data_IF_395480302073
#
_entry.id   IF_395480302073
#
_cell.length_a   1.000
_cell.length_b   1.000
_cell.length_c   1.000
_cell.angle_alpha   90.00
_cell.angle_beta   90.00
_cell.angle_gamma   90.00
#
_symmetry.space_group_name_H-M   'P 1'
#
loop_
_entity.id
_entity.type
_entity.pdbx_description
1 polymer ?
#
# COMPACT_ATOMS: atom_id res chain seq x y z
N UNK A 1 -29.31 39.35 44.89
CA UNK A 1 -28.12 38.97 44.16
C UNK A 1 -27.68 39.39 43.24
N UNK A 2 -26.62 40.70 43.34
CA UNK A 2 -25.73 40.43 42.71
C UNK A 2 -25.44 40.78 40.96
N UNK A 3 -24.98 42.62 40.87
CA UNK A 3 -23.91 43.10 40.63
C UNK A 3 -23.22 42.06 39.12
N UNK A 4 -23.17 43.16 37.90
CA UNK A 4 -21.74 43.64 37.60
C UNK A 4 -22.04 43.90 36.24
N UNK A 5 -21.66 45.10 35.58
CA UNK A 5 -20.81 46.41 35.83
C UNK A 5 -20.87 47.39 34.85
N UNK A 6 -20.77 48.59 35.23
CA UNK A 6 -20.19 50.62 34.59
C UNK A 6 -19.49 49.49 32.91
N UNK A 7 -20.08 50.95 32.03
CA UNK A 7 -19.71 51.02 30.61
C UNK A 7 -18.35 51.38 30.76
N UNK A 8 -17.64 51.76 29.25
CA UNK A 8 -16.57 51.61 29.02
C UNK A 8 -16.28 53.29 28.19
N UNK A 9 -15.50 53.94 28.45
CA UNK A 9 -15.07 55.13 28.38
C UNK A 9 -13.65 55.46 27.98
N UNK A 10 -13.33 55.34 26.40
CA UNK A 10 -12.08 55.54 26.19
C UNK A 10 -11.11 56.93 26.47
N UNK A 11 -9.68 56.49 27.18
CA UNK A 11 -9.31 57.52 25.84
C UNK A 11 -8.22 57.00 25.00
N UNK A 12 -8.32 57.20 23.69
CA UNK A 12 -7.13 56.62 22.27
C UNK A 12 -6.00 57.71 22.51
N UNK A 13 -5.26 57.10 22.85
CA UNK A 13 -3.43 58.43 22.00
C UNK A 13 -3.26 57.63 21.10
N UNK A 14 -3.21 58.34 20.25
CA UNK A 14 -2.68 56.95 18.77
C UNK A 14 -0.90 57.56 18.53
N UNK A 15 -0.06 56.81 18.81
CA UNK A 15 1.30 57.33 18.59
C UNK A 15 1.86 55.72 17.18
N UNK A 16 1.51 56.74 16.07
CA UNK A 16 1.98 55.93 14.68
C UNK A 16 3.13 55.64 14.57
N UNK A 17 4.04 54.24 14.82
CA UNK A 17 4.76 53.64 14.79
C UNK A 17 4.61 52.78 14.05
N UNK A 18 5.33 52.74 12.41
CA UNK A 18 5.31 52.31 11.68
C UNK A 18 6.44 50.54 11.43
N UNK A 19 5.64 49.89 12.48
CA UNK A 19 6.17 48.44 12.40
C UNK A 19 5.99 47.83 11.55
N UNK A 20 7.22 47.28 10.91
CA UNK A 20 7.62 46.56 9.53
C UNK A 20 7.52 44.89 9.93
N UNK A 21 6.24 44.80 10.07
CA UNK A 21 6.13 43.19 10.62
C UNK A 21 6.63 42.29 9.33
N UNK A 22 7.89 41.73 9.35
CA UNK A 22 8.94 40.53 9.33
C UNK A 22 7.98 39.36 9.50
N UNK A 23 7.29 38.73 8.46
CA UNK A 23 6.41 37.73 8.52
C UNK A 23 7.40 36.86 8.37
N UNK A 24 8.26 36.44 9.32
CA UNK A 24 8.54 34.80 9.20
C UNK A 24 7.64 33.56 8.86
N UNK A 25 7.20 33.22 8.04
CA UNK A 25 6.44 32.58 7.56
C UNK A 25 7.45 31.04 7.51
N UNK A 26 7.42 30.62 8.74
CA UNK A 26 7.62 29.35 8.99
C UNK A 26 7.12 28.56 7.84
N UNK A 27 7.26 28.08 6.63
CA UNK A 27 6.62 27.16 6.18
C UNK A 27 6.99 25.39 6.63
N UNK A 28 5.59 24.97 6.94
CA UNK A 28 5.60 23.98 8.19
C UNK A 28 5.92 22.72 6.73
N UNK A 29 7.28 22.29 6.82
CA UNK A 29 7.62 21.38 6.23
C UNK A 29 6.62 19.86 6.17
N UNK A 30 5.66 19.78 5.18
CA UNK A 30 5.44 18.62 5.60
C UNK A 30 6.06 17.49 5.78
N UNK A 31 6.17 17.11 7.24
CA UNK A 31 6.44 15.40 7.27
C UNK A 31 5.69 14.29 5.92
N UNK A 32 6.40 13.99 5.23
CA UNK A 32 5.24 12.97 4.44
C UNK A 32 5.64 12.06 5.76
N UNK A 33 5.05 11.86 6.14
CA UNK A 33 4.60 10.62 7.07
C UNK A 33 5.06 9.05 6.03
N UNK A 34 5.98 8.60 6.35
CA UNK A 34 6.41 7.57 6.36
C UNK A 34 4.94 6.45 6.60
N UNK A 35 4.35 6.34 5.54
CA UNK A 35 2.91 5.54 5.21
C UNK A 35 3.64 3.98 5.84
N UNK A 36 3.49 3.92 6.71
CA UNK A 36 3.92 2.69 7.34
C UNK A 36 3.05 1.42 6.26
N UNK A 37 4.31 0.62 5.20
CA UNK A 37 3.88 -0.03 4.20
C UNK A 37 3.32 -1.39 4.73
N UNK A 38 2.10 -1.13 4.79
CA UNK A 38 1.36 -2.52 4.98
C UNK A 38 1.85 -3.65 4.66
N UNK A 39 1.51 -4.96 5.15
CA UNK A 39 1.89 -6.23 4.48
C UNK A 39 0.80 -6.69 3.32
N UNK A 40 -0.20 -6.18 3.81
CA UNK A 40 -1.54 -6.31 2.37
C UNK A 40 -1.51 -5.43 1.54
N UNK A 41 -0.97 -5.79 0.16
CA UNK A 41 -1.95 -4.47 -1.08
C UNK A 41 -3.27 -4.33 -0.74
N UNK A 42 -3.73 -3.22 -1.25
CA UNK A 42 -4.69 -2.71 -1.50
C UNK A 42 -5.32 -3.65 -3.21
N UNK A 43 -4.54 -3.48 -4.45
CA UNK A 43 -4.35 -4.72 -4.93
C UNK A 43 -4.58 -5.78 -5.52
N UNK A 44 -5.96 -6.44 -5.65
CA UNK A 44 -6.10 -7.48 -5.44
C UNK A 44 -5.97 -8.55 -7.15
N UNK A 45 -5.51 -7.78 -8.02
CA UNK A 45 -6.00 -8.12 -9.84
C UNK A 45 -4.28 -8.66 -9.56
N UNK A 46 -4.20 -9.65 -10.14
CA UNK A 46 -2.58 -10.28 -10.64
C UNK A 46 -1.92 -9.65 -11.65
N UNK A 47 -3.08 -9.09 -12.38
CA UNK A 47 -2.43 -8.42 -13.87
C UNK A 47 -2.00 -6.85 -13.71
N UNK A 48 -2.41 -6.63 -12.27
CA UNK A 48 -1.92 -5.05 -11.99
C UNK A 48 -1.19 -4.71 -11.34
N UNK A 49 -0.44 -5.81 -10.56
CA UNK A 49 0.65 -5.77 -9.93
C UNK A 49 2.35 -5.17 -10.64
N UNK A 50 3.14 -4.87 -9.77
CA UNK A 50 4.36 -4.24 -9.90
C UNK A 50 5.03 -4.15 -8.96
N UNK A 51 6.20 -3.53 -9.76
CA UNK A 51 7.15 -3.57 -8.53
C UNK A 51 7.30 -3.04 -6.99
N UNK A 52 6.29 -1.73 -6.93
CA UNK A 52 5.64 -0.98 -5.43
C UNK A 52 5.28 -2.16 -4.77
N UNK A 53 4.18 -3.24 -5.61
CA UNK A 53 3.36 -4.17 -4.59
C UNK A 53 4.50 -5.54 -4.09
N UNK A 54 6.02 -5.51 -4.54
CA UNK A 54 6.51 -6.82 -4.28
C UNK A 54 6.84 -6.48 -2.47
N UNK A 55 6.58 -8.00 -2.21
CA UNK A 55 6.73 -8.27 -0.21
C UNK A 55 4.99 -8.08 0.24
N UNK A 56 4.44 -7.58 -0.45
CA UNK A 56 2.99 -7.42 0.09
C UNK A 56 2.19 -8.36 -0.43
N UNK A 57 1.29 -8.79 0.44
CA UNK A 57 0.16 -10.13 0.16
C UNK A 57 -0.65 -9.14 -0.45
N UNK A 58 -1.54 -10.28 -1.57
CA UNK A 58 -2.76 -9.69 -2.35
C UNK A 58 -3.55 -11.11 -1.66
N UNK A 59 -4.87 -10.62 -1.42
CA UNK A 59 -6.11 -11.36 -1.18
C UNK A 59 -6.54 -11.81 -2.45
N UNK A 60 -6.62 -13.43 -2.79
CA UNK A 60 -7.27 -14.62 -3.35
C UNK A 60 -8.66 -14.78 -2.88
N UNK A 61 -10.11 -14.64 -4.16
CA UNK A 61 -11.39 -15.21 -3.88
C UNK A 61 -11.44 -16.53 -3.33
N UNK A 62 -12.36 -16.97 -2.54
CA UNK A 62 -12.25 -18.56 -2.07
C UNK A 62 -12.79 -19.01 -4.13
N UNK A 63 -13.83 -18.40 -4.50
CA UNK A 63 -14.44 -18.69 -5.98
C UNK A 63 -13.22 -18.99 -6.69
N UNK A 64 -12.02 -18.28 -7.06
CA UNK A 64 -10.52 -18.09 -7.87
C UNK A 64 -9.59 -19.19 -7.41
N UNK A 65 -9.84 -19.25 -6.06
CA UNK A 65 -8.75 -20.25 -5.14
C UNK A 65 -9.81 -21.61 -5.89
N UNK A 66 -11.05 -22.42 -6.06
CA UNK A 66 -11.43 -23.32 -6.03
C UNK A 66 -11.29 -23.43 -7.40
N UNK A 67 -11.54 -22.49 -8.20
CA UNK A 67 -11.24 -22.43 -9.80
C UNK A 67 -10.05 -23.12 -10.38
N UNK A 68 -9.08 -22.62 -9.76
CA UNK A 68 -7.64 -22.49 -10.38
C UNK A 68 -6.86 -23.70 -9.60
N UNK A 69 -7.13 -24.00 -8.48
CA UNK A 69 -6.43 -25.07 -7.33
C UNK A 69 -7.39 -26.15 -7.19
N UNK A 70 -8.56 -26.55 -7.52
CA UNK A 70 -9.25 -27.53 -7.02
C UNK A 70 -9.02 -29.01 -7.22
N UNK A 71 -7.95 -29.21 -7.89
CA UNK A 71 -7.12 -30.65 -7.71
C UNK A 71 -5.41 -30.20 -7.33
N UNK A 72 -5.54 -28.98 -6.91
CA UNK A 72 -3.96 -29.15 -5.93
C UNK A 72 -3.25 -27.91 -6.78
N UNK A 73 -1.85 -27.72 -7.01
CA UNK A 73 -1.31 -26.97 -7.14
C UNK A 73 -0.68 -26.03 -6.63
N UNK A 74 -1.09 -25.60 -4.78
CA UNK A 74 -0.96 -25.55 -3.69
C UNK A 74 -0.18 -26.26 -2.79
N UNK A 75 0.80 -26.09 -1.69
CA UNK A 75 1.31 -27.39 -1.20
C UNK A 75 0.52 -27.18 0.14
N UNK A 76 0.44 -28.68 0.47
CA UNK A 76 -0.37 -28.57 1.49
C UNK A 76 -0.31 -28.01 3.14
N UNK A 77 0.77 -27.12 3.48
CA UNK A 77 1.32 -26.49 4.68
C UNK A 77 0.36 -25.13 4.31
N UNK A 78 0.46 -25.03 3.39
CA UNK A 78 -0.20 -23.34 2.48
C UNK A 78 -1.78 -24.18 3.11
N UNK A 79 -2.16 -25.05 2.16
CA UNK A 79 -3.71 -25.62 2.41
C UNK A 79 -4.17 -25.30 4.07
N UNK A 80 -3.39 -25.70 4.96
CA UNK A 80 -3.61 -25.86 6.28
C UNK A 80 -3.52 -24.01 6.73
N UNK A 81 -2.92 -23.62 6.46
CA UNK A 81 -2.72 -21.83 7.04
C UNK A 81 -3.60 -21.52 6.44
N UNK A 82 -3.90 -21.38 5.21
CA UNK A 82 -5.40 -21.18 4.57
C UNK A 82 -6.74 -21.74 5.16
N UNK A 83 -6.91 -22.27 5.95
CA UNK A 83 -8.22 -22.91 6.98
C UNK A 83 -7.56 -22.28 7.91
N UNK A 84 -6.79 -22.44 8.70
CA UNK A 84 -6.30 -21.50 9.48
C UNK A 84 -6.98 -20.12 9.79
N UNK A 85 -6.16 -19.49 9.00
CA UNK A 85 -6.38 -17.89 8.73
C UNK A 85 -8.16 -17.33 8.08
N UNK A 86 -8.65 -18.74 7.88
CA UNK A 86 -9.94 -18.32 6.43
C UNK A 86 -9.86 -17.69 5.75
N UNK A 87 -8.70 -16.72 5.00
CA UNK A 87 -8.16 -16.72 3.62
C UNK A 87 -7.16 -17.29 3.01
N UNK A 88 -7.40 -17.28 2.02
CA UNK A 88 -6.04 -17.12 0.72
C UNK A 88 -5.20 -16.20 0.13
N UNK A 89 -4.22 -16.17 1.10
CA UNK A 89 -3.29 -14.68 0.78
C UNK A 89 -1.68 -15.00 0.18
N UNK A 90 -1.26 -14.48 -0.73
CA UNK A 90 -0.21 -15.03 -1.72
C UNK A 90 0.63 -13.75 -1.76
N UNK A 91 1.80 -13.90 -0.79
CA UNK A 91 2.96 -12.49 -1.24
C UNK A 91 3.75 -12.56 -3.16
N UNK A 92 3.59 -11.03 -3.49
CA UNK A 92 3.94 -10.85 -4.66
C UNK A 92 5.29 -10.85 -4.72
N UNK A 93 6.07 -11.60 -5.34
CA UNK A 93 7.51 -11.61 -5.31
C UNK A 93 7.91 -11.22 -6.75
N UNK A 94 9.43 -10.57 -6.72
CA UNK A 94 10.11 -10.15 -7.78
C UNK A 94 9.92 -11.06 -9.22
N UNK A 95 10.42 -12.33 -8.65
CA UNK A 95 10.29 -13.10 -10.14
C UNK A 95 9.06 -13.75 -10.74
N UNK A 96 8.05 -13.66 -9.74
CA UNK A 96 6.66 -13.45 -10.19
C UNK A 96 5.93 -12.22 -11.43
N UNK A 97 6.11 -10.96 -10.66
CA UNK A 97 6.12 -9.78 -11.48
C UNK A 97 6.78 -9.53 -12.88
N UNK A 98 8.41 -10.51 -12.89
CA UNK A 98 9.00 -10.23 -14.01
C UNK A 98 8.35 -11.19 -15.15
N UNK A 99 7.92 -12.12 -14.62
CA UNK A 99 7.21 -13.50 -15.55
C UNK A 99 5.90 -12.57 -16.13
N UNK A 100 5.09 -12.29 -15.03
CA UNK A 100 4.03 -11.66 -15.52
C UNK A 100 4.21 -10.64 -16.90
N UNK A 101 5.11 -9.46 -16.47
CA UNK A 101 5.38 -8.70 -17.55
C UNK A 101 6.16 -9.60 -18.72
N UNK A 102 6.75 -10.56 -18.95
CA UNK A 102 7.33 -11.39 -19.91
C UNK A 102 6.09 -11.39 -20.73
N UNK A 103 5.28 -12.55 -20.32
CA UNK A 103 3.95 -13.15 -20.69
C UNK A 103 3.29 -11.87 -21.16
N UNK A 104 3.08 -10.32 -20.81
CA UNK A 104 2.48 -9.68 -21.58
C UNK A 104 2.99 -9.17 -22.73
N UNK A 105 4.58 -9.33 -22.77
CA UNK A 105 5.41 -8.92 -24.31
C UNK A 105 5.39 -10.14 -25.34
N UNK A 106 4.71 -11.56 -24.93
CA UNK A 106 4.83 -12.52 -25.62
C UNK A 106 4.10 -12.20 -26.87
N UNK A 107 4.84 -12.48 -28.12
CA UNK A 107 4.27 -12.70 -29.01
C UNK A 107 3.80 -14.03 -30.26
N UNK A 108 2.41 -14.53 -29.99
CA UNK A 108 1.69 -15.40 -30.15
C UNK A 108 1.83 -16.00 -31.44
N UNK A 109 2.16 -14.84 -32.28
CA UNK A 109 2.31 -15.60 -33.32
C UNK A 109 3.79 -16.63 -33.31
N UNK A 110 4.50 -16.63 -32.44
CA UNK A 110 6.01 -17.48 -32.50
C UNK A 110 5.90 -18.58 -31.66
N UNK A 111 6.84 -20.05 -31.84
CA UNK A 111 6.63 -20.84 -30.74
C UNK A 111 6.86 -20.35 -29.74
N UNK A 112 6.04 -21.56 -28.74
CA UNK A 112 5.64 -21.49 -27.58
C UNK A 112 7.04 -21.40 -26.44
N UNK A 113 7.16 -20.22 -25.94
CA UNK A 113 8.12 -19.95 -25.14
C UNK A 113 8.33 -20.73 -23.89
N UNK A 114 8.99 -21.24 -23.53
CA UNK A 114 9.77 -21.94 -21.83
C UNK A 114 9.97 -21.68 -20.86
N UNK A 115 9.45 -21.09 -19.98
CA UNK A 115 10.11 -20.45 -18.63
C UNK A 115 10.50 -21.81 -17.64
N UNK A 116 11.65 -21.92 -16.77
CA UNK A 116 12.17 -22.24 -15.80
C UNK A 116 12.50 -21.07 -14.44
N UNK A 117 11.57 -21.98 -13.49
CA UNK A 117 11.46 -21.54 -12.26
C UNK A 117 12.90 -22.38 -11.05
N UNK A 118 13.89 -21.97 -11.44
CA UNK A 118 15.12 -22.32 -10.40
C UNK A 118 15.16 -21.79 -9.17
N UNK A 119 16.00 -22.17 -8.05
CA UNK A 119 16.05 -21.80 -6.93
C UNK A 119 17.01 -22.86 -5.89
N UNK A 120 17.37 -22.40 -5.01
CA UNK A 120 17.85 -23.12 -3.75
C UNK A 120 16.79 -24.27 -2.66
N UNK A 121 16.36 -25.46 -2.69
CA UNK A 121 15.62 -26.31 -2.14
C UNK A 121 15.23 -25.57 -0.69
N UNK A 122 14.58 -24.91 -0.32
CA UNK A 122 13.64 -24.74 0.73
C UNK A 122 13.86 -25.57 1.80
N UNK A 123 14.89 -25.84 2.79
CA UNK A 123 15.30 -26.13 4.05
C UNK A 123 14.11 -25.84 4.67
N UNK A 124 13.59 -27.05 5.53
CA UNK A 124 12.89 -26.96 6.43
C UNK A 124 13.96 -26.56 7.78
#
# INVERSE_FOLDING_TARGET
MLKTTVDTLFHKNVLSNKLYALYLSSAAHLKTEEKLVGFRTSENDPLKHTYEHVAQFYKLTQEDKNHLFLYGGLPKSFEIQTKTFNETCLMIRQPSVSIIDCLKRIDYSKPAVRFVLYGKKRKW
#
